data_IF_676934796674
#
_entry.id   IF_676934796674
#
_cell.length_a   1.000
_cell.length_b   1.000
_cell.length_c   1.000
_cell.angle_alpha   90.00
_cell.angle_beta   90.00
_cell.angle_gamma   90.00
#
_symmetry.space_group_name_H-M   'P 1'
#
loop_
_entity.id
_entity.type
_entity.pdbx_description
1 polymer ?
#
# COMPACT_ATOMS: atom_id res chain seq x y z
N UNK A 1 0.13 27.93 -11.33
CA UNK A 1 0.06 27.42 -11.72
C UNK A 1 -0.19 26.69 -13.11
N UNK A 2 0.61 27.07 -14.25
CA UNK A 2 -0.03 26.44 -15.33
C UNK A 2 0.10 25.50 -16.10
N UNK A 3 -1.39 24.61 -16.51
CA UNK A 3 -1.87 22.87 -16.08
C UNK A 3 -0.92 22.68 -17.43
N UNK A 4 0.09 22.15 -17.57
CA UNK A 4 0.63 21.15 -18.52
C UNK A 4 0.19 20.05 -19.64
N UNK A 5 -1.05 20.60 -20.72
CA UNK A 5 -1.93 19.83 -21.29
C UNK A 5 -0.80 18.68 -21.16
N UNK A 6 0.16 19.05 -22.08
CA UNK A 6 0.96 18.34 -22.81
C UNK A 6 1.82 17.69 -21.91
N UNK A 7 2.18 17.41 -20.91
CA UNK A 7 2.53 16.26 -19.68
C UNK A 7 1.90 15.99 -19.87
N UNK A 8 0.39 16.14 -19.04
CA UNK A 8 -1.38 15.30 -18.74
C UNK A 8 -1.40 14.06 -19.92
N UNK A 9 -1.28 14.59 -21.51
CA UNK A 9 -1.55 13.45 -22.80
C UNK A 9 -0.14 12.56 -22.63
N UNK A 10 0.38 12.49 -22.16
CA UNK A 10 1.70 11.83 -22.13
C UNK A 10 1.72 10.89 -21.27
N UNK A 11 1.24 11.30 -20.15
CA UNK A 11 0.94 10.59 -19.01
C UNK A 11 0.09 9.42 -18.88
N UNK A 12 -1.14 10.24 -19.74
CA UNK A 12 -2.20 9.66 -19.82
C UNK A 12 -1.98 7.84 -20.91
N UNK A 13 -0.86 8.43 -22.22
CA UNK A 13 -0.61 7.05 -23.12
C UNK A 13 0.14 6.45 -22.46
N UNK A 14 1.27 6.55 -21.23
CA UNK A 14 2.05 6.04 -21.22
C UNK A 14 1.21 5.22 -19.80
N UNK A 15 0.65 5.78 -19.20
CA UNK A 15 -0.30 4.64 -18.37
C UNK A 15 -1.52 4.07 -19.48
N UNK A 16 -1.80 4.09 -20.62
CA UNK A 16 -2.43 2.96 -21.57
C UNK A 16 -1.55 1.92 -21.87
N UNK A 17 -0.59 2.38 -22.47
CA UNK A 17 0.37 1.25 -22.38
C UNK A 17 0.38 0.30 -21.75
N UNK A 18 0.91 1.06 -20.86
CA UNK A 18 1.54 0.18 -19.10
C UNK A 18 -0.01 -0.64 -19.13
N UNK A 19 -0.93 -0.27 -18.94
CA UNK A 19 -2.08 -0.66 -18.09
C UNK A 19 -2.35 -2.16 -19.02
N UNK A 20 -1.98 -2.16 -20.47
CA UNK A 20 -2.63 -2.88 -21.62
C UNK A 20 -1.72 -4.34 -21.03
N UNK A 21 0.10 -4.05 -21.08
CA UNK A 21 1.11 -4.77 -20.36
C UNK A 21 0.88 -5.50 -19.42
N UNK A 22 0.41 -5.22 -18.28
CA UNK A 22 -0.10 -5.64 -17.40
C UNK A 22 -1.37 -6.08 -17.51
N UNK A 23 -1.95 -5.98 -18.33
CA UNK A 23 -3.40 -6.98 -18.58
C UNK A 23 -3.05 -7.85 -19.18
N UNK A 24 -2.56 -7.75 -20.34
CA UNK A 24 -2.03 -9.27 -21.01
C UNK A 24 -1.00 -9.69 -19.94
N UNK A 25 -0.46 -9.78 -18.87
CA UNK A 25 0.28 -10.61 -18.14
C UNK A 25 -0.48 -10.92 -16.79
N UNK A 26 -2.27 -10.47 -17.07
CA UNK A 26 -2.49 -10.84 -15.60
C UNK A 26 -3.41 -12.63 -16.20
N UNK A 27 -3.92 -13.47 -14.98
CA UNK A 27 -3.04 -13.20 -14.04
C UNK A 27 -2.27 -13.95 -13.20
N UNK A 28 -1.25 -14.29 -14.78
CA UNK A 28 0.07 -15.31 -13.96
C UNK A 28 1.07 -14.39 -13.39
N UNK A 29 1.22 -12.95 -13.95
CA UNK A 29 2.57 -12.46 -13.30
C UNK A 29 1.85 -12.24 -11.49
N UNK A 30 1.15 -11.89 -10.88
CA UNK A 30 0.76 -11.48 -10.01
C UNK A 30 0.88 -12.93 -9.15
N UNK A 31 0.20 -13.79 -9.57
CA UNK A 31 0.75 -15.06 -8.93
C UNK A 31 2.47 -15.47 -8.91
N UNK A 32 2.84 -15.69 -10.05
CA UNK A 32 4.57 -15.14 -10.21
C UNK A 32 4.99 -14.46 -8.91
N UNK A 33 4.30 -13.26 -8.69
CA UNK A 33 5.27 -12.33 -8.42
C UNK A 33 4.83 -12.62 -6.45
N UNK A 34 3.62 -12.82 -5.94
CA UNK A 34 3.29 -13.32 -4.85
C UNK A 34 4.39 -14.61 -4.58
N UNK A 35 4.33 -15.54 -5.16
CA UNK A 35 5.10 -17.05 -4.84
C UNK A 35 6.34 -16.58 -4.96
N UNK A 36 7.24 -15.86 -5.72
CA UNK A 36 8.79 -15.56 -4.77
C UNK A 36 9.03 -15.21 -3.14
N UNK A 37 7.73 -14.31 -2.81
CA UNK A 37 7.96 -14.18 -1.74
C UNK A 37 7.33 -14.94 -0.50
N UNK A 38 6.72 -16.61 -1.06
CA UNK A 38 6.46 -17.59 -0.35
C UNK A 38 6.85 -18.45 -1.03
N UNK A 39 7.79 -19.32 -1.69
CA UNK A 39 8.54 -20.23 -2.35
C UNK A 39 7.81 -21.42 -1.85
N UNK A 40 7.30 -21.63 -0.58
CA UNK A 40 7.12 -23.17 0.32
C UNK A 40 5.63 -23.25 -0.04
N UNK A 41 4.71 -22.25 -0.52
CA UNK A 41 2.88 -22.24 -0.72
C UNK A 41 2.89 -21.88 -2.15
N UNK A 42 2.35 -22.15 -2.88
CA UNK A 42 1.11 -22.33 -4.11
C UNK A 42 -0.06 -21.23 -3.97
N UNK A 43 0.50 -20.25 -5.16
CA UNK A 43 -0.52 -19.31 -5.30
C UNK A 43 -1.97 -20.01 -5.81
N UNK A 44 -2.98 -19.62 -5.74
CA UNK A 44 -3.94 -20.48 -6.53
C UNK A 44 -5.08 -20.03 -7.21
N UNK A 45 -4.77 -18.56 -6.32
CA UNK A 45 -6.21 -17.64 -7.34
C UNK A 45 -6.03 -16.14 -6.99
N UNK A 46 -5.97 -15.05 -8.17
CA UNK A 46 -5.96 -13.79 -8.09
C UNK A 46 -7.12 -13.06 -8.27
N UNK A 47 -7.29 -12.24 -7.88
CA UNK A 47 -8.36 -11.37 -8.01
C UNK A 47 -8.37 -10.28 -9.23
N UNK A 48 -9.29 -9.44 -9.79
CA UNK A 48 -9.23 -8.75 -10.63
C UNK A 48 -8.45 -7.51 -10.10
N UNK A 49 -7.88 -6.42 -11.53
CA UNK A 49 -7.62 -5.23 -10.89
C UNK A 49 -8.11 -4.63 -10.07
N UNK A 50 -7.65 -3.72 -9.42
CA UNK A 50 -8.33 -2.63 -8.23
C UNK A 50 -7.46 -1.47 -8.30
N UNK A 51 -7.97 -0.30 -9.23
CA UNK A 51 -7.39 1.06 -9.55
C UNK A 51 -7.29 1.90 -8.18
N UNK A 52 -6.50 2.38 -7.52
CA UNK A 52 -6.37 3.24 -6.18
C UNK A 52 -5.49 4.36 -7.27
N UNK A 53 -5.59 5.58 -6.80
CA UNK A 53 -4.90 6.83 -7.23
C UNK A 53 -3.44 6.87 -7.65
N UNK A 54 -2.84 6.34 -7.27
CA UNK A 54 -1.39 5.94 -8.03
C UNK A 54 -0.85 4.56 -7.97
N UNK A 55 -1.56 2.90 -8.08
CA UNK A 55 -1.31 2.15 -7.73
C UNK A 55 -2.32 1.12 -8.11
N UNK A 56 -2.28 0.12 -9.17
CA UNK A 56 -2.96 -0.86 -9.52
C UNK A 56 -2.84 -1.99 -8.33
N UNK A 57 -4.01 -2.67 -8.05
CA UNK A 57 -3.60 -3.27 -6.93
C UNK A 57 -4.05 -4.89 -7.02
N UNK A 58 -3.27 -6.23 -6.76
CA UNK A 58 -4.74 -7.24 -7.24
C UNK A 58 -4.15 -7.93 -5.91
N UNK A 59 -5.40 -8.60 -5.05
CA UNK A 59 -5.47 -9.57 -3.97
C UNK A 59 -4.71 -11.11 -4.74
N UNK A 60 -3.98 -11.97 -3.89
CA UNK A 60 -3.44 -12.94 -3.98
C UNK A 60 -3.93 -13.94 -3.07
N UNK A 61 -4.49 -15.25 -3.17
CA UNK A 61 -4.91 -16.04 -2.43
C UNK A 61 -3.52 -17.29 -2.40
N UNK A 62 -2.91 -17.82 -1.50
CA UNK A 62 -2.78 -18.91 -1.15
C UNK A 62 -3.28 -20.18 -0.96
N UNK A 63 -2.91 -21.78 -1.29
CA UNK A 63 -3.69 -22.73 -0.98
C UNK A 63 -3.55 -22.82 0.28
N UNK A 64 -2.97 -22.16 1.69
CA UNK A 64 -3.34 -22.12 2.46
C UNK A 64 -4.13 -20.85 3.20
N UNK A 65 -4.60 -20.51 2.43
CA UNK A 65 -5.37 -19.27 2.59
C UNK A 65 -5.53 -17.93 2.89
N UNK A 66 -3.72 -18.16 3.03
CA UNK A 66 -3.21 -16.68 3.13
C UNK A 66 -3.47 -15.67 2.19
N UNK A 67 -3.51 -14.59 2.07
CA UNK A 67 -3.44 -13.72 1.25
C UNK A 67 -2.40 -12.21 1.07
N UNK A 68 -2.12 -11.70 0.23
CA UNK A 68 -1.13 -10.67 -0.05
C UNK A 68 -2.11 -10.12 -0.93
N UNK A 69 -1.57 -8.76 -0.81
CA UNK A 69 -1.86 -7.70 -2.08
C UNK A 69 -0.56 -7.25 -2.77
N UNK A 70 -0.10 -7.47 -3.88
CA UNK A 70 0.54 -7.41 -5.42
C UNK A 70 0.10 -5.78 -5.46
N UNK A 71 0.73 -5.03 -5.66
CA UNK A 71 0.82 -3.29 -5.79
C UNK A 71 1.93 -3.03 -6.60
N UNK A 72 0.82 -2.71 -7.70
CA UNK A 72 2.01 -1.83 -9.19
C UNK A 72 1.85 -0.83 -8.90
N UNK A 73 2.59 0.42 -8.93
CA UNK A 73 3.04 1.67 -8.92
C UNK A 73 2.57 2.18 -10.66
N UNK A 74 1.73 2.97 -10.58
CA UNK A 74 1.03 3.33 -12.03
C UNK A 74 2.12 3.76 -12.73
N UNK A 75 2.52 3.69 -14.30
CA UNK A 75 3.28 4.55 -15.14
C UNK A 75 2.81 5.60 -15.84
N UNK A 76 3.38 6.88 -15.86
CA UNK A 76 2.88 7.78 -16.17
C UNK A 76 1.49 8.58 -15.09
N UNK A 77 1.68 8.19 -14.34
CA UNK A 77 0.44 9.05 -12.83
C UNK A 77 1.85 9.31 -11.98
N UNK A 78 2.98 9.09 -11.83
CA UNK A 78 4.15 9.43 -10.84
C UNK A 78 5.08 9.42 -11.32
N UNK A 79 6.15 10.84 -11.30
CA UNK A 79 7.33 10.93 -12.21
C UNK A 79 8.47 10.59 -11.23
N UNK A 80 8.24 10.19 -9.93
CA UNK A 80 8.92 9.39 -9.28
C UNK A 80 8.60 8.01 -8.55
N UNK A 81 8.01 7.15 -9.43
CA UNK A 81 7.39 6.01 -8.68
C UNK A 81 8.15 5.11 -7.93
N UNK A 82 9.37 5.32 -8.32
CA UNK A 82 10.43 4.09 -7.83
C UNK A 82 11.00 4.76 -6.25
N UNK A 83 11.20 6.27 -5.99
CA UNK A 83 11.18 6.91 -5.05
C UNK A 83 10.02 6.64 -3.97
N UNK A 84 9.04 7.26 -4.59
CA UNK A 84 7.79 7.08 -3.74
C UNK A 84 7.39 5.75 -3.26
N UNK A 85 7.68 4.69 -4.13
CA UNK A 85 7.62 3.58 -3.82
C UNK A 85 8.46 2.48 -2.20
N UNK A 86 9.54 3.37 -2.39
CA UNK A 86 11.04 3.33 -1.44
C UNK A 86 9.98 3.89 -0.21
N UNK A 87 10.16 5.05 -0.53
CA UNK A 87 9.61 5.45 0.92
C UNK A 87 8.25 5.22 1.92
N UNK A 88 7.24 4.93 0.91
CA UNK A 88 6.29 4.27 1.48
C UNK A 88 6.51 2.48 2.23
N UNK A 89 7.29 1.75 1.54
CA UNK A 89 8.02 0.90 1.85
C UNK A 89 8.84 1.02 3.15
N UNK A 90 9.65 2.07 3.41
CA UNK A 90 10.50 2.21 4.12
C UNK A 90 9.65 2.71 5.45
N UNK A 91 8.86 3.51 5.12
CA UNK A 91 7.30 4.36 6.40
C UNK A 91 6.72 2.84 6.95
N UNK A 92 6.13 1.32 6.36
CA UNK A 92 5.39 0.20 6.26
C UNK A 92 6.71 -0.25 7.26
N UNK A 93 7.65 -0.60 6.91
CA UNK A 93 8.40 -1.09 7.71
C UNK A 93 8.92 -0.81 9.43
N UNK A 94 9.21 0.82 9.48
CA UNK A 94 9.51 1.32 10.34
C UNK A 94 7.91 0.93 11.10
N UNK A 95 6.53 1.35 10.50
CA UNK A 95 5.53 0.91 11.35
C UNK A 95 5.02 -0.20 12.06
N UNK A 96 5.35 -0.93 10.97
CA UNK A 96 4.76 -2.60 11.39
C UNK A 96 5.68 -3.36 12.40
N UNK A 97 7.08 -2.35 12.89
CA UNK A 97 7.39 -2.60 14.82
C UNK A 97 6.20 -2.59 15.88
N UNK A 98 5.17 -1.78 15.74
CA UNK A 98 4.42 -1.11 16.58
C UNK A 98 3.20 -2.37 16.63
N UNK A 99 3.10 -2.84 17.54
CA UNK A 99 1.68 -4.12 17.43
C UNK A 99 0.52 -3.05 17.52
N UNK A 100 -0.03 -2.11 17.57
CA UNK A 100 -1.07 -1.18 18.08
C UNK A 100 -1.44 -0.61 16.74
N UNK A 101 -0.63 -1.08 16.03
CA UNK A 101 -1.22 -0.11 14.35
C UNK A 101 -1.31 -1.20 13.69
N UNK A 102 -2.75 -1.31 12.83
CA UNK A 102 -2.75 -2.47 11.61
C UNK A 102 -2.09 -2.35 10.58
N UNK A 103 -0.84 -1.81 10.32
CA UNK A 103 0.00 -2.05 9.01
C UNK A 103 0.06 -3.06 7.98
N UNK A 104 -0.01 -3.15 6.94
CA UNK A 104 0.11 -4.64 5.77
C UNK A 104 1.52 -4.76 6.49
N UNK A 105 2.46 -5.73 6.43
CA UNK A 105 3.72 -6.64 6.92
C UNK A 105 4.18 -6.02 5.32
N UNK A 106 5.50 -5.81 4.84
CA UNK A 106 6.03 -5.93 3.56
C UNK A 106 6.21 -6.81 3.25
N UNK A 107 6.45 -7.88 2.59
CA UNK A 107 7.17 -9.17 2.26
C UNK A 107 7.61 -8.84 1.42
N UNK A 108 7.95 -8.38 0.49
CA UNK A 108 9.25 -7.50 -0.75
C UNK A 108 8.58 -6.71 -1.55
N UNK A 109 9.53 -6.08 -1.97
CA UNK A 109 9.49 -4.34 -2.91
C UNK A 109 10.61 -4.66 -3.91
N UNK A 110 10.51 -5.14 -5.10
CA UNK A 110 11.54 -5.31 -6.13
C UNK A 110 10.95 -4.47 -7.28
N UNK A 111 11.39 -5.21 -8.34
CA UNK A 111 11.06 -4.79 -10.01
C UNK A 111 10.94 -5.23 -10.41
N UNK A 112 9.68 -5.55 -11.45
CA UNK A 112 9.58 -6.36 -12.52
C UNK A 112 9.51 -5.90 -14.12
N UNK A 113 9.46 -6.11 -15.01
CA UNK A 113 10.24 -6.00 -16.63
C UNK A 113 9.49 -4.43 -17.32
N UNK A 114 8.30 -4.32 -16.56
CA UNK A 114 7.48 -2.24 -16.70
C UNK A 114 7.79 -1.53 -15.61
N UNK A 115 8.14 -2.43 -14.14
CA UNK A 115 8.21 -1.36 -13.15
C UNK A 115 8.46 -2.09 -11.75
N UNK A 116 8.69 -1.28 -10.87
CA UNK A 116 8.28 -1.75 -9.08
C UNK A 116 7.18 -2.38 -8.94
N UNK A 117 7.37 -3.41 -7.80
CA UNK A 117 6.14 -3.65 -7.48
C UNK A 117 6.34 -4.26 -5.81
N UNK A 118 4.99 -3.78 -5.21
CA UNK A 118 5.34 -3.92 -3.95
C UNK A 118 4.58 -5.17 -3.20
N UNK A 119 4.61 -6.27 -2.35
CA UNK A 119 3.76 -7.54 -2.15
C UNK A 119 3.90 -7.13 -0.25
N UNK A 120 2.59 -7.42 -0.16
CA UNK A 120 2.57 -7.06 1.79
C UNK A 120 0.99 -7.48 1.89
N UNK A 121 1.25 -8.05 2.78
CA UNK A 121 0.08 -9.11 3.80
C UNK A 121 -1.39 -8.47 3.31
N UNK A 122 -2.71 -8.96 2.96
CA UNK A 122 -3.79 -7.93 3.38
C UNK A 122 -4.29 -7.99 4.53
N UNK A 123 -5.02 -7.23 4.38
CA UNK A 123 -5.22 -6.24 6.01
C UNK A 123 -7.45 -6.52 5.85
N UNK A 124 -7.20 -6.90 6.79
CA UNK A 124 -9.19 -7.71 6.84
C UNK A 124 -9.56 -6.08 7.09
N UNK A 125 -10.60 -6.12 7.18
CA UNK A 125 -11.84 -5.22 7.32
C UNK A 125 -12.86 -4.26 6.12
N UNK A 126 -13.36 -3.20 6.68
CA UNK A 126 -14.02 -2.57 5.74
C UNK A 126 -14.16 -1.59 5.57
N UNK A 127 -13.64 -0.87 3.88
CA UNK A 127 -13.19 0.46 3.55
C UNK A 127 -14.26 1.50 4.28
N UNK A 128 -13.61 2.47 5.32
CA UNK A 128 -13.96 3.37 5.57
C UNK A 128 -14.96 4.36 4.75
N UNK A 129 -14.70 4.25 3.41
CA UNK A 129 -15.35 5.19 2.62
C UNK A 129 -16.70 4.79 2.59
N UNK A 130 -16.94 3.17 2.29
CA UNK A 130 -18.05 2.06 2.11
C UNK A 130 -18.91 2.61 3.63
N UNK A 131 -18.19 2.49 4.42
CA UNK A 131 -19.39 2.66 6.25
C UNK A 131 -19.86 4.10 5.88
N UNK A 132 -18.92 5.22 5.29
CA UNK A 132 -19.54 6.65 5.67
C UNK A 132 -20.31 6.89 4.23
N UNK A 133 -20.75 5.67 3.20
CA UNK A 133 -21.49 5.91 1.87
C UNK A 133 -22.86 5.18 2.73
N UNK A 134 -22.77 4.28 3.19
CA UNK A 134 -23.91 3.35 3.92
C UNK A 134 -24.71 3.54 4.77
N UNK A 135 -23.96 4.84 5.82
CA UNK A 135 -24.25 5.57 6.90
C UNK A 135 -25.34 6.73 6.28
N UNK A 136 -26.87 6.40 6.42
CA UNK A 136 -27.51 7.40 6.41
C UNK A 136 -27.34 8.02 7.85
N UNK A 137 -27.82 9.25 8.07
CA UNK A 137 -26.86 10.55 8.92
C UNK A 137 -27.64 10.00 10.44
N UNK A 138 -27.41 9.02 11.00
CA UNK A 138 -27.50 9.46 12.33
C UNK A 138 -25.20 9.39 12.74
N UNK A 139 -25.81 11.09 13.05
CA UNK A 139 -24.33 11.42 13.57
C UNK A 139 -23.53 10.64 14.74
N UNK A 140 -24.46 10.14 15.30
CA UNK A 140 -23.66 8.96 16.40
C UNK A 140 -22.46 8.30 15.70
N UNK A 141 -22.94 7.07 14.82
CA UNK A 141 -22.09 6.38 14.12
C UNK A 141 -20.55 7.33 13.29
N UNK A 142 -20.43 8.22 12.71
CA UNK A 142 -19.81 9.12 12.52
C UNK A 142 -19.02 10.00 13.63
N UNK A 143 -18.87 10.42 14.57
CA UNK A 143 -18.41 10.47 15.55
C UNK A 143 -17.89 9.79 16.40
N UNK A 144 -18.73 8.58 16.74
CA UNK A 144 -17.98 7.52 16.89
C UNK A 144 -17.05 6.70 15.93
N UNK A 145 -16.63 6.58 14.90
CA UNK A 145 -15.62 6.56 14.06
C UNK A 145 -14.43 7.50 13.91
N UNK A 146 -14.45 8.73 14.13
CA UNK A 146 -13.59 10.05 14.04
C UNK A 146 -12.94 9.53 15.65
N UNK A 147 -13.72 9.63 16.45
CA UNK A 147 -13.12 9.36 17.83
C UNK A 147 -12.11 8.39 17.95
N UNK A 148 -12.83 7.27 17.79
CA UNK A 148 -11.79 5.61 17.68
C UNK A 148 -10.29 6.02 16.63
N UNK A 149 -10.53 6.75 14.99
CA UNK A 149 -9.53 7.29 14.33
C UNK A 149 -8.29 7.78 15.42
N UNK A 150 -9.09 8.99 15.66
CA UNK A 150 -8.52 10.39 16.28
C UNK A 150 -7.65 9.55 17.39
N UNK A 151 -8.22 8.90 18.85
CA UNK A 151 -7.61 7.95 19.27
C UNK A 151 -6.52 7.35 19.27
N UNK A 152 -6.80 6.47 18.09
CA UNK A 152 -5.79 5.56 17.61
C UNK A 152 -4.21 6.36 16.82
N UNK A 153 -4.41 7.71 16.28
CA UNK A 153 -3.99 8.29 15.71
C UNK A 153 -2.69 9.36 16.84
N UNK A 154 -3.86 9.56 17.74
CA UNK A 154 -3.17 10.45 19.06
C UNK A 154 -2.29 9.71 20.10
N UNK A 155 -2.60 7.99 19.98
CA UNK A 155 -2.05 6.89 20.53
C UNK A 155 -0.66 6.90 20.04
N UNK A 156 -0.58 6.88 18.47
CA UNK A 156 0.65 6.81 17.38
C UNK A 156 1.40 7.89 17.30
N UNK A 157 0.81 8.92 17.88
CA UNK A 157 1.58 10.25 17.36
C UNK A 157 2.89 10.19 18.62
N UNK A 158 1.84 9.98 19.85
CA UNK A 158 2.35 9.98 21.31
C UNK A 158 3.63 8.60 21.55
N UNK A 159 3.33 7.91 21.06
CA UNK A 159 4.40 7.00 20.49
C UNK A 159 5.66 7.36 19.98
N UNK A 160 5.15 7.62 18.39
CA UNK A 160 6.31 8.51 17.65
C UNK A 160 7.51 9.52 18.49
N UNK A 161 6.40 10.26 19.26
CA UNK A 161 7.13 11.08 20.39
C UNK A 161 7.99 10.80 21.35
N UNK A 162 7.57 9.33 21.87
CA UNK A 162 8.54 8.95 22.96
C UNK A 162 9.99 8.07 22.25
N UNK A 163 9.37 7.49 21.11
CA UNK A 163 10.73 6.63 20.57
C UNK A 163 11.47 7.52 20.06
N UNK A 164 10.99 9.39 19.19
CA UNK A 164 12.27 9.98 19.39
C UNK A 164 12.90 10.07 19.97
N UNK A 165 12.19 10.50 21.21
CA UNK A 165 13.15 10.43 22.45
C UNK A 165 14.05 9.62 23.19
N UNK A 166 14.03 8.54 22.66
CA UNK A 166 14.79 6.86 23.12
C UNK A 166 15.96 7.27 22.91
N UNK A 167 15.71 7.82 20.75
CA UNK A 167 16.76 7.29 20.28
C UNK A 167 17.80 8.33 20.29
N UNK A 168 17.06 9.93 20.78
CA UNK A 168 18.17 10.40 21.17
C UNK A 168 19.42 11.01 22.28
N UNK A 169 18.82 9.50 23.47
CA UNK A 169 19.25 8.99 24.44
C UNK A 169 20.56 8.30 24.47
N UNK A 170 20.60 7.68 23.26
CA UNK A 170 21.61 6.15 23.39
C UNK A 170 22.96 6.39 22.18
N UNK A 171 22.90 7.62 21.58
CA UNK A 171 23.71 8.60 21.08
C UNK A 171 25.07 8.47 22.10
N UNK A 172 26.17 8.40 21.21
CA UNK A 172 27.31 8.23 21.96
C UNK A 172 27.85 9.71 22.02
N UNK A 173 27.35 10.64 20.80
CA UNK A 173 27.53 11.80 20.65
C UNK A 173 27.78 13.07 21.41
N UNK A 174 27.12 12.50 22.44
CA UNK A 174 26.54 13.46 24.04
C UNK A 174 27.01 13.04 25.15
N UNK A 175 27.73 12.62 25.45
CA UNK A 175 28.49 12.28 26.44
C UNK A 175 29.69 12.53 26.50
#
# INVERSE_FOLDING_TARGET
>A
MEWDHLAEEKGQELFASWLELLSQNSPSLPLQLAERHRPDHRATDASDFTTDAYNMCCIVTFEDGFRVVVRFPILGRSRFRTEKSRDEVAVMMFLSKEPQIPVPIVLGAVRWGCGPYVVTTFVEGTLLSRQLKDASPSQVTLERAYHEISAYWRSGIQIFRNMACEQKADDPQYK
#
